data_IF_481893473490
#
_entry.id   IF_481893473490
#
_cell.length_a   1.000
_cell.length_b   1.000
_cell.length_c   1.000
_cell.angle_alpha   90.00
_cell.angle_beta   90.00
_cell.angle_gamma   90.00
#
_symmetry.space_group_name_H-M   'P 1'
#
loop_
_entity.id
_entity.type
_entity.pdbx_description
1 polymer ?
#
# COMPACT_ATOMS: atom_id res chain seq x y z
N UNK A 1 51.92 29.07 -22.23
CA UNK A 1 50.97 28.91 -20.85
C UNK A 1 49.66 28.31 -20.98
N UNK A 2 48.67 27.38 -20.04
CA UNK A 2 47.93 26.35 -20.04
C UNK A 2 47.65 25.10 -20.99
N UNK A 3 48.44 24.57 -20.23
CA UNK A 3 47.58 22.84 -20.66
C UNK A 3 46.49 22.82 -20.20
N UNK A 4 45.31 22.38 -20.96
CA UNK A 4 44.28 21.78 -20.81
C UNK A 4 44.34 20.51 -19.80
N UNK A 5 44.20 20.32 -18.22
CA UNK A 5 43.58 19.06 -17.68
C UNK A 5 42.16 19.20 -18.17
N UNK A 6 42.35 17.91 -18.70
CA UNK A 6 40.88 17.10 -18.57
C UNK A 6 40.43 15.92 -17.26
N UNK A 7 39.66 16.61 -16.61
CA UNK A 7 39.21 16.40 -15.56
C UNK A 7 38.44 14.70 -15.59
N UNK A 8 39.21 13.63 -15.68
CA UNK A 8 39.00 12.46 -15.64
C UNK A 8 38.06 12.06 -14.29
N UNK A 9 36.56 12.18 -14.23
CA UNK A 9 35.78 11.63 -13.41
C UNK A 9 35.57 10.21 -13.44
N UNK A 10 36.57 9.93 -12.48
CA UNK A 10 36.60 8.37 -12.19
C UNK A 10 35.42 8.56 -11.53
N UNK A 11 34.38 7.25 -12.08
CA UNK A 11 32.94 6.87 -11.14
C UNK A 11 33.77 6.18 -10.08
N UNK A 12 33.38 6.62 -8.63
CA UNK A 12 33.55 5.83 -7.44
C UNK A 12 32.79 4.79 -7.57
N UNK A 13 32.84 3.96 -7.65
CA UNK A 13 32.00 2.30 -8.03
C UNK A 13 31.45 2.32 -6.18
N UNK A 14 30.53 2.96 -5.77
CA UNK A 14 30.07 2.96 -4.50
C UNK A 14 29.65 1.44 -4.40
N UNK A 15 30.34 1.22 -3.12
CA UNK A 15 30.18 -0.61 -3.02
C UNK A 15 29.16 -0.53 -2.31
N UNK A 16 27.74 -0.59 -2.91
CA UNK A 16 26.51 -0.95 -1.84
C UNK A 16 26.57 -2.37 -1.09
N UNK A 17 26.11 -1.81 0.01
CA UNK A 17 26.40 -2.88 1.53
C UNK A 17 25.30 -4.05 1.27
N UNK A 18 26.16 -5.23 0.93
CA UNK A 18 25.37 -6.19 0.88
C UNK A 18 25.27 -6.98 2.20
N UNK A 19 24.08 -7.41 2.63
CA UNK A 19 23.74 -7.87 4.14
C UNK A 19 24.60 -9.48 4.29
N UNK A 20 24.57 -9.76 5.47
CA UNK A 20 25.54 -10.87 5.60
C UNK A 20 24.81 -12.28 4.99
N UNK A 21 23.48 -12.21 5.38
CA UNK A 21 22.59 -13.48 4.86
C UNK A 21 22.33 -13.57 3.57
N UNK A 22 22.95 -12.55 2.43
CA UNK A 22 22.42 -12.80 1.05
C UNK A 22 24.04 -12.83 0.11
N UNK A 23 24.20 -13.16 -0.72
CA UNK A 23 25.32 -13.68 -1.73
C UNK A 23 25.66 -12.30 -2.39
N UNK A 24 26.75 -12.57 -2.89
CA UNK A 24 27.61 -11.72 -3.64
C UNK A 24 26.49 -10.75 -4.85
N UNK A 25 26.40 -9.96 -4.63
CA UNK A 25 24.90 -8.66 -5.69
C UNK A 25 25.40 -9.85 -7.14
N UNK A 26 26.12 -9.47 -7.78
CA UNK A 26 26.79 -10.03 -8.82
C UNK A 26 26.34 -11.97 -9.38
N UNK A 27 26.45 -12.47 -8.71
CA UNK A 27 25.44 -13.87 -8.36
C UNK A 27 23.87 -14.17 -8.31
N UNK A 28 23.44 -13.17 -8.11
CA UNK A 28 22.12 -13.28 -7.49
C UNK A 28 21.01 -13.63 -8.79
N UNK A 29 21.78 -13.35 -10.37
CA UNK A 29 21.38 -13.79 -11.38
C UNK A 29 21.12 -15.30 -11.51
N UNK A 30 21.96 -16.16 -11.16
CA UNK A 30 22.41 -17.20 -11.07
C UNK A 30 21.35 -17.67 -9.75
N UNK A 31 21.82 -17.64 -8.61
CA UNK A 31 21.52 -18.08 -7.53
C UNK A 31 20.14 -17.83 -7.30
N UNK A 32 19.26 -16.70 -7.78
CA UNK A 32 17.44 -16.75 -7.40
C UNK A 32 17.10 -16.32 -9.09
N UNK A 33 16.39 -17.69 -9.48
CA UNK A 33 15.43 -17.91 -10.33
C UNK A 33 14.22 -16.96 -10.50
N UNK A 34 14.10 -15.79 -11.49
CA UNK A 34 12.92 -15.21 -11.21
C UNK A 34 11.78 -15.81 -12.09
N UNK A 35 11.41 -17.27 -12.50
CA UNK A 35 10.70 -17.50 -13.58
C UNK A 35 9.09 -18.02 -12.68
N UNK A 36 7.84 -17.68 -13.61
CA UNK A 36 6.54 -18.15 -12.62
C UNK A 36 6.08 -16.95 -12.43
N UNK A 37 4.33 -17.28 -12.60
CA UNK A 37 3.29 -16.15 -12.24
C UNK A 37 3.24 -15.52 -11.07
N UNK A 38 3.84 -16.15 -10.03
CA UNK A 38 4.28 -15.76 -8.60
C UNK A 38 4.66 -14.75 -8.21
N UNK A 39 6.23 -14.44 -9.31
CA UNK A 39 7.34 -13.73 -9.17
C UNK A 39 7.02 -12.10 -10.15
N UNK A 40 5.75 -12.24 -10.82
CA UNK A 40 5.02 -11.06 -11.77
C UNK A 40 5.31 -9.88 -10.62
N UNK A 41 5.97 -8.79 -10.70
CA UNK A 41 5.63 -7.70 -10.47
C UNK A 41 6.23 -7.98 -8.79
N UNK A 42 7.25 -8.77 -8.65
CA UNK A 42 7.59 -8.73 -7.37
C UNK A 42 9.25 -8.26 -7.65
N UNK A 43 9.22 -6.49 -7.65
CA UNK A 43 10.49 -6.24 -7.06
C UNK A 43 10.56 -5.38 -6.17
N UNK A 44 11.98 -5.49 -5.35
CA UNK A 44 11.94 -5.68 -3.98
C UNK A 44 13.59 -4.60 -4.04
N UNK A 45 13.60 -4.16 -2.36
CA UNK A 45 14.99 -3.78 -2.52
C UNK A 45 15.69 -4.65 -2.42
N UNK A 46 16.75 -3.78 -2.84
CA UNK A 46 18.24 -4.61 -3.41
C UNK A 46 19.47 -4.03 -3.13
N UNK A 47 19.57 -2.76 -2.06
CA UNK A 47 20.61 -2.36 -1.39
C UNK A 47 20.48 -2.01 0.10
N UNK A 48 21.16 -2.50 1.39
CA UNK A 48 20.78 -2.41 2.25
C UNK A 48 20.80 -1.18 3.34
N UNK A 49 21.29 0.16 2.50
CA UNK A 49 21.01 1.35 2.69
C UNK A 49 19.94 1.79 2.38
N UNK A 50 19.38 1.70 1.22
CA UNK A 50 18.29 1.99 0.49
C UNK A 50 16.97 1.40 1.89
N UNK A 51 17.21 0.19 2.20
CA UNK A 51 16.45 -0.41 3.28
C UNK A 51 16.37 0.75 4.94
N UNK A 52 18.01 0.30 5.41
CA UNK A 52 17.93 1.69 6.23
C UNK A 52 17.39 3.03 6.28
N UNK A 53 17.56 3.80 5.42
CA UNK A 53 17.29 4.85 4.99
C UNK A 53 15.28 4.39 5.21
N UNK A 54 14.87 3.69 4.56
CA UNK A 54 13.03 3.55 4.53
C UNK A 54 12.90 3.65 6.16
N UNK A 55 13.20 2.47 6.60
CA UNK A 55 13.12 2.35 8.52
C UNK A 55 13.30 3.47 9.17
N UNK A 56 14.64 4.22 9.02
CA UNK A 56 14.76 5.62 9.22
C UNK A 56 14.11 6.79 9.18
N UNK A 57 13.56 6.50 7.83
CA UNK A 57 12.34 7.84 7.43
C UNK A 57 11.08 7.39 7.96
N UNK A 58 10.69 6.51 8.58
CA UNK A 58 9.12 5.69 9.20
C UNK A 58 9.30 6.15 10.74
N UNK A 59 10.65 6.47 10.93
CA UNK A 59 10.75 6.48 12.07
C UNK A 59 10.84 5.57 13.57
N UNK A 60 11.15 4.70 12.91
CA UNK A 60 11.44 3.71 13.69
C UNK A 60 11.94 3.68 14.66
N UNK A 61 13.14 4.01 14.75
CA UNK A 61 14.46 3.93 15.55
C UNK A 61 13.91 4.81 17.27
N UNK A 62 12.51 5.97 16.69
CA UNK A 62 12.14 6.68 18.08
C UNK A 62 10.29 5.82 18.33
N UNK A 63 10.31 5.10 18.21
CA UNK A 63 9.12 3.97 17.96
C UNK A 63 9.21 3.22 19.74
N UNK A 64 8.83 2.95 20.33
CA UNK A 64 9.05 1.98 21.43
C UNK A 64 9.40 2.51 22.60
N UNK A 65 9.50 1.51 23.94
CA UNK A 65 10.05 1.78 25.23
C UNK A 65 10.61 0.62 25.45
N UNK A 66 11.50 0.20 26.61
CA UNK A 66 12.53 -0.47 27.12
C UNK A 66 11.35 -1.67 27.83
N UNK A 67 9.87 -1.21 28.19
CA UNK A 67 9.09 -2.00 28.74
C UNK A 67 7.81 -2.70 27.21
N UNK A 68 8.22 -2.08 26.28
CA UNK A 68 7.04 -1.95 24.49
C UNK A 68 8.04 -1.98 23.97
N UNK A 69 8.87 -3.52 23.50
CA UNK A 69 9.66 -2.94 22.47
C UNK A 69 8.67 -2.70 21.11
N UNK A 70 9.22 -2.30 20.14
CA UNK A 70 8.70 -2.30 18.49
C UNK A 70 8.24 -3.85 18.49
N UNK A 71 7.46 -4.01 17.62
CA UNK A 71 7.00 -5.08 17.28
C UNK A 71 6.98 -4.68 15.50
N UNK A 72 7.56 -5.56 14.41
CA UNK A 72 7.13 -4.86 12.51
C UNK A 72 6.84 -5.76 11.92
N UNK A 73 5.71 -5.78 11.39
CA UNK A 73 5.63 -6.81 10.02
C UNK A 73 6.35 -6.45 8.59
N UNK A 74 7.08 -7.31 8.43
CA UNK A 74 7.43 -6.97 7.29
C UNK A 74 6.81 -7.46 5.82
N UNK A 75 5.69 -7.43 5.18
CA UNK A 75 5.03 -8.08 4.56
C UNK A 75 5.47 -7.95 3.11
N UNK A 76 5.46 -9.01 2.38
CA UNK A 76 6.19 -9.43 0.74
C UNK A 76 7.52 -8.96 1.13
N UNK A 77 8.66 -9.44 1.81
CA UNK A 77 9.32 -9.32 2.70
C UNK A 77 10.79 -9.33 1.43
N UNK A 78 11.02 -9.45 0.17
CA UNK A 78 11.49 -10.18 -0.49
C UNK A 78 12.90 -10.53 -0.20
N UNK A 79 14.11 -10.22 -0.29
CA UNK A 79 15.28 -10.33 0.24
C UNK A 79 15.51 -10.40 1.77
N UNK A 80 14.33 -9.64 2.57
CA UNK A 80 14.19 -9.53 3.81
C UNK A 80 15.65 -7.99 4.38
N UNK A 81 15.86 -7.51 3.44
CA UNK A 81 16.52 -6.49 3.45
C UNK A 81 16.02 -4.98 4.39
N UNK A 82 14.97 -5.39 4.42
CA UNK A 82 14.15 -3.95 5.42
C UNK A 82 13.86 -4.93 6.76
N UNK A 83 13.80 -6.39 6.94
CA UNK A 83 13.83 -7.01 8.22
C UNK A 83 15.00 -6.79 8.71
N UNK A 84 16.34 -6.85 7.69
CA UNK A 84 17.77 -6.78 8.52
C UNK A 84 18.06 -5.94 8.91
N UNK A 85 17.62 -4.40 8.52
CA UNK A 85 17.54 -2.98 8.56
C UNK A 85 16.48 -2.42 9.64
N UNK A 86 15.53 -3.43 10.16
CA UNK A 86 14.61 -3.57 11.50
C UNK A 86 15.64 -4.11 12.62
N UNK A 87 16.26 -5.10 12.25
CA UNK A 87 17.01 -6.48 13.27
C UNK A 87 18.16 -5.53 13.69
N UNK A 88 18.95 -3.95 13.27
CA UNK A 88 19.77 -3.65 13.33
C UNK A 88 19.52 -2.35 14.52
N UNK A 89 18.51 -2.37 15.04
CA UNK A 89 17.75 -1.64 15.74
C UNK A 89 17.26 -1.99 16.85
N UNK A 90 18.37 -1.47 18.10
CA UNK A 90 17.45 -2.02 19.25
C UNK A 90 16.42 -2.01 20.11
N UNK A 91 15.58 -0.83 19.85
CA UNK A 91 14.69 -1.38 20.28
C UNK A 91 13.16 -1.82 19.82
N UNK A 92 13.56 -2.03 18.51
CA UNK A 92 12.62 -3.21 17.66
C UNK A 92 13.46 -4.85 18.57
N UNK A 93 12.02 -5.39 19.24
CA UNK A 93 11.56 -6.47 19.63
C UNK A 93 11.60 -7.22 18.93
N UNK A 94 10.79 -7.74 17.95
CA UNK A 94 10.31 -8.66 16.74
C UNK A 94 10.05 -8.01 15.97
N UNK A 95 10.33 -8.78 14.95
CA UNK A 95 10.48 -8.55 13.21
C UNK A 95 9.31 -10.04 12.63
N UNK A 96 8.42 -9.78 11.79
CA UNK A 96 7.56 -10.66 11.59
C UNK A 96 7.64 -10.89 9.99
N UNK A 97 8.53 -11.45 9.24
CA UNK A 97 8.80 -11.43 7.39
C UNK A 97 7.50 -12.47 7.12
N UNK A 98 6.50 -11.87 6.03
CA UNK A 98 5.55 -13.05 5.42
C UNK A 98 6.35 -12.99 3.86
N UNK A 99 6.71 -13.80 3.49
CA UNK A 99 6.95 -14.05 2.01
C UNK A 99 6.81 -15.36 1.19
N UNK A 100 5.28 -15.31 0.08
CA UNK A 100 5.03 -16.27 -0.17
C UNK A 100 6.09 -16.94 -1.30
N UNK A 101 7.19 -16.41 -1.70
CA UNK A 101 7.84 -16.35 -2.86
C UNK A 101 9.19 -17.12 -2.60
N UNK A 102 9.03 -18.88 -3.03
CA UNK A 102 9.94 -19.75 -2.75
C UNK A 102 11.73 -19.19 -2.83
N UNK A 103 11.44 -18.22 -4.11
CA UNK A 103 13.14 -17.85 -4.26
C UNK A 103 13.84 -16.88 -3.51
N UNK A 104 13.06 -16.56 -2.30
CA UNK A 104 13.37 -15.40 -0.85
C UNK A 104 13.40 -16.29 0.08
N UNK A 105 12.85 -17.47 0.05
CA UNK A 105 12.77 -18.14 1.39
C UNK A 105 13.88 -18.99 1.62
N UNK A 106 15.08 -18.79 1.40
CA UNK A 106 16.10 -19.65 1.65
C UNK A 106 16.91 -18.30 2.12
N UNK A 107 16.98 -17.07 1.61
CA UNK A 107 17.21 -15.78 2.33
C UNK A 107 17.08 -15.26 3.65
N UNK A 108 15.79 -15.46 3.80
CA UNK A 108 14.55 -15.43 4.82
C UNK A 108 15.05 -16.33 6.20
N UNK A 109 14.82 -17.59 5.64
CA UNK A 109 15.03 -18.98 6.47
C UNK A 109 16.65 -18.35 7.01
N UNK A 110 17.31 -18.06 6.75
CA UNK A 110 19.13 -18.02 6.69
C UNK A 110 19.09 -16.80 7.67
N UNK A 111 18.37 -15.24 7.66
CA UNK A 111 18.14 -14.02 8.53
C UNK A 111 17.38 -15.03 9.89
N UNK A 112 16.20 -15.29 9.73
CA UNK A 112 15.51 -15.81 10.79
C UNK A 112 16.19 -16.86 11.90
N UNK A 113 17.32 -17.65 11.07
CA UNK A 113 18.03 -18.70 12.11
C UNK A 113 19.13 -17.66 13.00
N UNK A 114 19.68 -16.48 12.34
CA UNK A 114 20.68 -15.71 12.64
C UNK A 114 19.63 -15.15 14.10
N UNK A 115 19.18 -14.76 13.93
CA UNK A 115 17.98 -13.97 15.19
C UNK A 115 16.77 -14.57 15.50
N UNK A 116 17.13 -15.61 15.42
CA UNK A 116 15.83 -16.57 16.04
C UNK A 116 14.99 -16.40 17.41
N UNK A 117 15.40 -15.39 18.31
CA UNK A 117 14.78 -14.48 19.14
C UNK A 117 14.19 -13.41 19.02
N UNK A 118 14.43 -13.10 17.70
CA UNK A 118 13.96 -11.17 16.93
C UNK A 118 13.33 -11.18 16.13
N UNK A 119 13.00 -12.74 15.07
CA UNK A 119 12.72 -12.62 13.89
C UNK A 119 12.06 -13.90 13.38
N UNK A 120 11.03 -13.82 13.16
CA UNK A 120 9.47 -14.91 12.95
C UNK A 120 9.46 -15.02 11.11
N UNK A 121 9.55 -16.03 10.60
CA UNK A 121 9.90 -16.02 8.97
C UNK A 121 8.40 -17.01 8.88
N UNK A 122 7.52 -16.69 7.77
CA UNK A 122 6.27 -17.43 7.75
C UNK A 122 6.33 -17.11 5.75
N UNK A 123 6.09 -18.53 5.27
CA UNK A 123 5.73 -18.59 4.32
C UNK A 123 4.47 -18.97 3.40
N UNK A 124 3.89 -17.84 3.43
CA UNK A 124 2.50 -17.97 3.39
C UNK A 124 2.23 -16.22 2.42
N UNK A 125 1.08 -16.29 2.15
CA UNK A 125 0.55 -15.10 1.18
C UNK A 125 0.19 -13.72 2.16
N UNK A 126 0.61 -12.52 2.22
CA UNK A 126 -0.10 -11.41 2.87
C UNK A 126 -1.21 -11.17 2.51
N UNK A 127 -1.30 -11.53 1.49
CA UNK A 127 -2.77 -11.16 0.92
C UNK A 127 -4.05 -11.89 1.61
N UNK A 128 -3.69 -12.99 1.94
CA UNK A 128 -4.77 -14.07 2.87
C UNK A 128 -4.98 -13.33 4.37
N UNK A 129 -5.82 -13.07 4.73
CA UNK A 129 -6.23 -12.62 6.05
C UNK A 129 -6.08 -13.54 7.20
N UNK A 130 -6.46 -15.27 6.96
CA UNK A 130 -5.89 -15.87 7.90
C UNK A 130 -4.11 -16.29 8.56
N UNK A 131 -3.36 -15.48 7.70
CA UNK A 131 -2.22 -15.31 8.03
C UNK A 131 -2.27 -14.55 9.57
N UNK A 132 -2.72 -13.32 9.50
CA UNK A 132 -2.62 -12.43 10.25
C UNK A 132 -3.33 -12.94 12.03
N UNK A 133 -4.51 -13.83 11.07
CA UNK A 133 -5.61 -14.35 12.32
C UNK A 133 -4.55 -15.69 12.73
N UNK A 134 -3.79 -16.39 12.00
CA UNK A 134 -2.89 -17.00 12.61
C UNK A 134 -1.99 -16.48 13.47
N UNK A 135 -1.43 -15.40 13.10
CA UNK A 135 -0.14 -14.77 14.30
C UNK A 135 -0.91 -14.72 15.53
N UNK A 136 -2.31 -13.92 15.68
CA UNK A 136 -2.59 -13.60 16.71
C UNK A 136 -3.21 -15.21 17.77
N UNK A 137 -3.68 -15.67 17.10
CA UNK A 137 -3.74 -17.05 18.06
C UNK A 137 -2.52 -17.58 18.30
N UNK A 138 -1.96 -17.88 17.80
CA UNK A 138 -0.21 -18.56 18.09
C UNK A 138 0.35 -17.21 18.74
N UNK A 139 0.02 -16.33 19.63
CA UNK A 139 0.59 -15.21 20.25
C UNK A 139 1.92 -14.50 19.90
N UNK A 140 1.83 -14.53 18.22
CA UNK A 140 2.77 -13.93 17.97
C UNK A 140 2.85 -12.44 17.96
N UNK A 141 1.73 -11.67 18.72
CA UNK A 141 1.41 -10.11 17.90
C UNK A 141 0.77 -9.95 19.98
N UNK A 142 1.23 -10.78 20.91
CA UNK A 142 0.66 -10.58 22.24
C UNK A 142 1.32 -9.56 23.16
N UNK A 143 2.28 -9.28 22.80
CA UNK A 143 3.46 -8.19 23.04
C UNK A 143 2.90 -6.84 22.80
N UNK A 144 2.24 -6.92 21.90
CA UNK A 144 1.29 -5.46 21.04
C UNK A 144 0.25 -5.06 21.57
N UNK A 145 0.56 -3.80 22.55
CA UNK A 145 -0.78 -3.21 23.67
C UNK A 145 -1.25 -2.61 21.94
N UNK A 146 -2.94 -2.70 22.69
CA UNK A 146 -3.77 -1.88 21.88
C UNK A 146 -3.67 -0.50 21.93
N UNK A 147 -3.52 0.38 21.33
CA UNK A 147 -3.73 1.65 21.62
C UNK A 147 -5.06 2.27 21.30
N UNK A 148 -5.64 3.24 22.31
CA UNK A 148 -6.45 4.21 21.69
C UNK A 148 -6.16 4.72 20.31
N UNK A 149 -7.59 4.32 19.61
CA UNK A 149 -7.74 5.46 18.22
C UNK A 149 -7.32 6.75 17.82
N UNK A 150 -7.34 7.64 18.70
CA UNK A 150 -6.90 9.01 18.78
C UNK A 150 -5.26 9.30 18.49
N UNK A 151 -4.82 7.82 19.24
CA UNK A 151 -3.01 8.03 19.75
C UNK A 151 -2.60 7.29 17.84
N UNK A 152 -1.52 7.61 17.36
CA UNK A 152 -0.58 7.25 16.82
C UNK A 152 -0.04 5.58 16.99
N UNK A 153 0.10 4.38 17.26
CA UNK A 153 0.49 3.38 17.42
C UNK A 153 2.17 3.33 17.71
N UNK A 154 2.85 3.75 18.87
CA UNK A 154 3.80 3.63 19.05
C UNK A 154 4.82 2.86 19.02
N UNK A 155 4.50 1.77 19.26
CA UNK A 155 5.14 0.10 18.83
C UNK A 155 4.60 -0.77 17.82
N UNK A 156 4.04 -0.42 17.38
CA UNK A 156 3.95 -1.38 16.22
C UNK A 156 4.01 -0.86 14.61
N UNK A 157 4.54 -1.23 13.69
CA UNK A 157 4.11 -1.51 12.26
C UNK A 157 4.09 -1.61 11.23
N UNK A 158 3.78 -1.57 10.19
CA UNK A 158 4.23 -2.82 9.17
C UNK A 158 4.84 -1.88 7.84
N UNK A 159 5.71 -2.42 7.12
CA UNK A 159 6.44 -2.39 6.08
C UNK A 159 6.13 -3.67 5.41
N UNK A 160 5.33 -3.09 3.70
CA UNK A 160 4.92 -3.82 2.50
C UNK A 160 5.74 -3.28 1.00
N UNK A 161 6.22 -4.39 0.36
CA UNK A 161 6.61 -4.31 -0.28
C UNK A 161 5.76 -4.78 -1.17
N UNK A 162 5.20 -4.22 -1.87
CA UNK A 162 3.72 -4.38 -2.78
C UNK A 162 4.07 -4.68 -4.12
N UNK A 163 3.43 -5.80 -4.61
CA UNK A 163 3.49 -6.54 -5.86
C UNK A 163 2.72 -5.19 -7.11
N UNK A 164 3.36 -5.15 -7.91
CA UNK A 164 3.34 -4.17 -8.98
C UNK A 164 2.39 -4.71 -10.14
N UNK A 165 1.38 -5.34 -9.33
CA UNK A 165 -0.37 -6.08 -9.95
C UNK A 165 -1.69 -5.22 -9.26
N UNK A 166 -2.56 -5.86 -9.96
CA UNK A 166 -3.70 -5.07 -9.79
C UNK A 166 -4.12 -6.06 -8.32
N UNK A 167 -3.45 -6.80 -8.17
CA UNK A 167 -3.80 -7.50 -6.73
C UNK A 167 -3.48 -7.00 -5.33
N UNK A 168 -1.67 -6.56 -5.87
CA UNK A 168 -1.18 -5.35 -4.77
C UNK A 168 -2.14 -4.22 -4.56
N UNK A 169 -2.64 -3.75 -5.23
CA UNK A 169 -3.49 -2.67 -5.24
C UNK A 169 -4.97 -2.90 -5.13
N UNK A 170 -5.49 -4.21 -5.04
CA UNK A 170 -6.73 -4.65 -4.30
C UNK A 170 -6.26 -4.71 -2.81
N UNK A 171 -5.31 -5.38 -2.49
CA UNK A 171 -4.30 -5.57 -0.87
C UNK A 171 -4.21 -4.16 -0.30
N UNK A 172 -4.01 -2.81 -0.88
CA UNK A 172 -3.87 -1.51 -0.50
C UNK A 172 -5.44 -0.83 0.14
N UNK A 173 -6.30 -1.11 -0.89
CA UNK A 173 -7.73 -0.85 -0.85
C UNK A 173 -8.25 -1.64 0.37
N UNK A 174 -7.94 -2.84 0.70
CA UNK A 174 -8.49 -4.05 2.02
C UNK A 174 -7.75 -3.29 3.03
N UNK A 175 -6.39 -2.62 2.96
CA UNK A 175 -6.27 -2.23 4.35
C UNK A 175 -7.05 -0.66 4.88
N UNK A 176 -7.30 0.11 3.93
CA UNK A 176 -8.46 1.10 3.50
C UNK A 176 -9.46 1.07 4.23
N UNK A 177 -10.15 -0.55 3.99
CA UNK A 177 -11.30 -1.02 4.69
C UNK A 177 -11.21 -1.64 6.39
N UNK A 178 -9.74 -1.80 6.43
CA UNK A 178 -9.70 -2.46 7.59
C UNK A 178 -9.49 -1.60 8.73
N UNK A 179 -8.83 -0.14 8.20
CA UNK A 179 -9.09 1.24 9.02
C UNK A 179 -10.62 1.76 9.67
N UNK A 180 -11.22 1.55 8.62
CA UNK A 180 -12.49 1.91 9.21
C UNK A 180 -13.20 1.16 9.34
N UNK A 181 -12.85 0.03 9.71
CA UNK A 181 -13.22 -1.32 10.63
C UNK A 181 -12.68 -1.25 12.08
N UNK A 182 -11.55 -0.56 12.05
CA UNK A 182 -10.91 -0.93 13.37
C UNK A 182 -10.47 -2.60 13.46
N UNK A 183 -10.64 -3.49 11.91
CA UNK A 183 -10.48 -4.41 12.02
C UNK A 183 -8.75 -5.11 12.13
N UNK A 184 -8.65 -6.22 11.91
CA UNK A 184 -7.33 -6.71 11.91
C UNK A 184 -6.36 -6.18 12.66
N UNK A 185 -4.98 -6.20 11.82
CA UNK A 185 -4.13 -4.99 12.05
C UNK A 185 -4.81 -3.76 13.11
N UNK A 186 -5.76 -3.41 12.69
CA UNK A 186 -5.96 -1.66 12.70
C UNK A 186 -7.23 -1.84 14.54
N UNK A 187 -7.20 -3.58 14.74
CA UNK A 187 -7.59 -3.44 15.91
C UNK A 187 -7.01 -3.37 17.17
N UNK A 188 -5.59 -3.29 16.51
CA UNK A 188 -4.56 -2.40 17.93
C UNK A 188 -4.18 -1.48 17.65
N UNK A 189 -4.97 -0.70 16.86
CA UNK A 189 -5.16 1.55 17.49
C UNK A 189 -4.89 1.40 15.94
N UNK A 190 -3.76 2.98 15.43
CA UNK A 190 -4.03 3.64 14.21
C UNK A 190 -2.30 3.13 14.22
N UNK A 191 -1.87 1.72 13.33
CA UNK A 191 -1.02 1.36 12.68
C UNK A 191 -0.64 1.94 11.59
N UNK A 192 0.72 2.86 11.75
CA UNK A 192 1.41 3.16 10.85
C UNK A 192 2.10 2.34 9.81
N UNK A 193 1.87 2.56 8.00
CA UNK A 193 2.79 1.83 7.55
C UNK A 193 3.63 2.38 6.65
N UNK A 194 4.86 1.73 6.18
CA UNK A 194 5.50 1.74 5.17
C UNK A 194 5.50 0.65 3.93
N UNK A 195 4.92 1.56 3.05
CA UNK A 195 4.99 1.04 1.50
C UNK A 195 5.74 1.39 0.45
N UNK A 196 6.25 0.37 -0.38
CA UNK A 196 7.11 0.36 -1.40
C UNK A 196 6.11 -0.29 -2.38
N UNK A 197 5.94 1.06 -3.14
CA UNK A 197 4.71 0.82 -4.25
C UNK A 197 5.76 1.39 -5.67
N UNK A 198 4.77 0.94 -6.85
CA UNK A 198 4.90 1.18 -8.15
C UNK A 198 4.35 2.60 -8.36
N UNK A 199 5.31 3.65 -8.95
CA UNK A 199 5.08 4.68 -9.13
C UNK A 199 3.62 5.19 -10.05
N UNK A 200 3.16 4.31 -11.39
CA UNK A 200 1.57 4.23 -11.38
C UNK A 200 0.69 4.13 -10.63
N UNK A 201 0.85 2.84 -9.26
CA UNK A 201 0.31 2.75 -8.14
C UNK A 201 0.14 3.96 -7.54
N UNK A 202 1.29 4.46 -7.17
CA UNK A 202 1.04 5.82 -6.09
C UNK A 202 0.69 6.51 -6.30
N UNK A 203 0.94 7.29 -7.79
CA UNK A 203 -0.21 8.26 -8.64
C UNK A 203 -1.24 8.13 -8.26
N UNK A 204 -2.24 7.14 -8.94
CA UNK A 204 -3.42 6.69 -8.62
C UNK A 204 -3.89 6.66 -7.24
N UNK A 205 -3.07 6.68 -6.37
CA UNK A 205 -3.45 6.83 -4.73
C UNK A 205 -3.94 8.01 -4.59
N UNK A 206 -2.50 8.88 -5.03
CA UNK A 206 -2.24 10.48 -4.09
C UNK A 206 -3.04 11.71 -5.31
N UNK A 207 -3.60 10.90 -6.40
CA UNK A 207 -4.30 12.37 -6.60
C UNK A 207 -5.48 13.27 -6.01
N UNK A 208 -5.20 14.27 -6.00
CA UNK A 208 -6.36 14.95 -5.46
C UNK A 208 -7.23 15.86 -6.33
N UNK A 209 -8.38 16.31 -5.65
CA UNK A 209 -9.35 16.81 -6.10
C UNK A 209 -9.36 17.57 -7.25
N UNK A 210 -10.37 17.55 -8.65
CA UNK A 210 -9.71 18.26 -9.80
C UNK A 210 -8.29 18.22 -10.73
N UNK A 211 -7.88 17.00 -10.34
CA UNK A 211 -6.64 16.51 -11.27
C UNK A 211 -7.36 15.15 -12.24
N UNK A 212 -6.61 15.08 -13.33
CA UNK A 212 -7.64 14.05 -14.48
C UNK A 212 -7.60 12.81 -13.94
N UNK A 213 -6.22 12.36 -13.43
CA UNK A 213 -6.57 11.11 -13.17
C UNK A 213 -7.01 10.68 -11.59
N UNK A 214 -7.37 11.29 -10.61
CA UNK A 214 -8.21 11.01 -9.51
C UNK A 214 -9.60 10.11 -9.66
N UNK A 215 -9.09 9.14 -9.15
CA UNK A 215 -10.05 7.94 -9.12
C UNK A 215 -10.83 7.18 -7.59
N UNK A 216 -11.60 6.80 -7.39
CA UNK A 216 -12.38 6.28 -6.37
C UNK A 216 -11.25 5.86 -5.71
N UNK A 217 -10.10 5.22 -5.79
CA UNK A 217 -8.77 4.76 -4.46
C UNK A 217 -7.97 5.91 -4.06
N UNK A 218 -8.14 7.25 -4.44
CA UNK A 218 -7.46 8.37 -3.78
C UNK A 218 -9.01 8.90 -3.38
N UNK A 219 -9.83 8.92 -3.64
CA UNK A 219 -11.39 9.47 -2.71
C UNK A 219 -11.04 8.37 -1.34
N UNK A 220 -11.17 7.13 -1.93
CA UNK A 220 -10.70 6.08 0.00
C UNK A 220 -9.56 6.55 0.39
N UNK A 221 -8.43 6.76 0.12
CA UNK A 221 -7.29 7.52 0.42
C UNK A 221 -7.68 8.29 1.53
N UNK A 222 -8.12 9.53 0.59
CA UNK A 222 -8.12 11.05 1.16
C UNK A 222 -8.96 10.74 2.71
N UNK A 223 -10.04 9.63 2.04
CA UNK A 223 -11.23 9.63 3.46
C UNK A 223 -10.87 9.02 4.71
N UNK A 224 -9.43 8.03 4.72
CA UNK A 224 -9.35 6.92 5.58
C UNK A 224 -7.46 7.38 5.95
N UNK A 225 -6.73 8.07 5.38
CA UNK A 225 -5.55 8.01 5.72
C UNK A 225 -4.52 9.19 4.93
N UNK A 226 -3.26 9.74 5.49
CA UNK A 226 -2.47 10.23 5.33
C UNK A 226 -1.44 9.47 4.52
N UNK A 227 -1.09 9.97 2.83
CA UNK A 227 0.40 8.75 2.43
C UNK A 227 1.39 10.23 2.25
N UNK A 228 2.56 10.29 2.85
CA UNK A 228 3.56 10.83 2.63
C UNK A 228 5.23 10.30 1.64
N UNK A 229 5.46 11.16 1.07
CA UNK A 229 6.66 10.24 0.52
C UNK A 229 8.40 10.44 1.99
N UNK A 230 8.61 8.85 1.17
CA UNK A 230 10.10 8.70 2.36
C UNK A 230 11.13 8.48 1.29
N UNK A 231 10.62 7.88 0.31
CA UNK A 231 11.80 7.94 -0.68
C UNK A 231 11.44 8.00 -1.76
N UNK A 232 12.05 9.38 -2.14
CA UNK A 232 11.36 9.40 -3.70
C UNK A 232 12.12 8.77 -4.87
N UNK A 233 10.93 8.93 -5.73
CA UNK A 233 11.63 7.75 -7.21
C UNK A 233 12.60 7.97 -7.91
N UNK A 234 13.13 9.50 -7.92
CA UNK A 234 14.11 9.89 -8.36
C UNK A 234 15.68 8.89 -7.57
N UNK A 235 15.13 8.08 -6.42
CA UNK A 235 16.04 7.61 -5.32
C UNK A 235 15.98 6.50 -6.29
N UNK A 236 14.80 5.45 -6.13
CA UNK A 236 14.57 4.42 -6.69
C UNK A 236 14.85 3.98 -7.75
N UNK A 237 15.36 4.87 -9.04
CA UNK A 237 15.71 4.75 -10.29
C UNK A 237 16.79 3.28 -10.51
N UNK A 238 15.27 2.49 -11.43
CA UNK A 238 16.34 1.02 -11.64
C UNK A 238 17.60 0.99 -12.09
N UNK A 239 18.02 2.23 -12.99
CA UNK A 239 19.42 2.14 -13.36
C UNK A 239 20.38 2.10 -11.74
N UNK A 240 20.34 2.51 -10.29
CA UNK A 240 20.71 3.06 -9.36
C UNK A 240 21.11 1.68 -9.28
N UNK A 241 20.78 0.39 -9.38
CA UNK A 241 20.97 -1.14 -8.83
C UNK A 241 20.24 -1.26 -7.56
N UNK A 242 18.71 -0.08 -6.55
CA UNK A 242 17.96 -0.52 -5.69
C UNK A 242 17.24 -1.31 -5.34
N UNK A 243 16.38 -1.63 -6.41
CA UNK A 243 15.62 -2.41 -6.92
C UNK A 243 16.03 -3.99 -7.65
N UNK A 244 15.63 -4.75 -7.36
CA UNK A 244 15.60 -6.09 -8.37
C UNK A 244 14.33 -7.07 -7.75
N UNK A 245 14.19 -7.44 -9.18
CA UNK A 245 14.97 -8.32 -10.58
C UNK A 245 14.81 -7.30 -11.52
N UNK A 246 13.69 -6.11 -11.25
CA UNK A 246 13.25 -5.40 -12.48
C UNK A 246 12.98 -5.89 -13.87
N UNK A 247 12.24 -7.06 -13.75
CA UNK A 247 12.02 -7.49 -15.04
C UNK A 247 11.34 -7.01 -15.94
N UNK A 248 12.20 -6.60 -17.32
CA UNK A 248 11.13 -5.84 -18.59
C UNK A 248 10.14 -7.07 -19.08
N UNK A 249 8.72 -6.80 -18.54
CA UNK A 249 7.63 -7.52 -18.62
C UNK A 249 7.35 -7.35 -20.54
N UNK A 250 7.31 -8.18 -21.54
CA UNK A 250 7.30 -8.35 -22.74
C UNK A 250 5.29 -8.02 -22.37
N UNK A 251 4.80 -6.77 -23.01
CA UNK A 251 3.34 -6.47 -23.37
C UNK A 251 2.95 -7.50 -24.39
N UNK A 252 2.27 -8.37 -23.60
CA UNK A 252 1.70 -9.57 -24.51
C UNK A 252 0.42 -8.50 -26.00
N UNK A 253 0.29 -7.70 -25.54
CA UNK A 253 -0.63 -6.97 -26.75
C UNK A 253 0.00 -6.40 -27.82
N UNK A 254 1.00 -5.69 -27.11
CA UNK A 254 2.41 -5.01 -28.19
C UNK A 254 3.46 -5.22 -28.91
N UNK A 255 3.83 -6.53 -27.59
CA UNK A 255 5.27 -7.34 -28.14
C UNK A 255 6.31 -6.28 -28.19
N UNK A 256 5.75 -5.02 -27.10
CA UNK A 256 7.16 -4.36 -26.86
C UNK A 256 7.72 -4.13 -25.20
N UNK A 257 8.72 -4.29 -25.52
CA UNK A 257 9.52 -4.54 -23.66
C UNK A 257 8.81 -3.49 -22.95
N UNK A 258 7.72 -3.93 -21.81
CA UNK A 258 7.37 -2.83 -21.24
C UNK A 258 9.03 -2.02 -20.22
N UNK A 259 8.29 -0.90 -19.95
CA UNK A 259 9.25 -0.01 -19.59
C UNK A 259 9.26 -0.42 -17.66
N UNK A 260 10.57 -0.65 -17.25
CA UNK A 260 11.03 -0.65 -15.88
C UNK A 260 9.87 0.65 -15.01
N UNK A 261 9.29 -0.51 -14.43
CA UNK A 261 8.56 -0.03 -13.43
C UNK A 261 9.13 0.98 -12.41
N UNK A 262 9.32 2.13 -12.14
CA UNK A 262 9.86 3.05 -11.37
C UNK A 262 8.99 2.82 -9.56
N UNK A 263 9.59 3.31 -8.91
CA UNK A 263 9.23 2.78 -7.23
C UNK A 263 9.20 4.55 -6.37
N UNK A 264 8.57 4.05 -5.37
CA UNK A 264 8.40 5.33 -4.26
C UNK A 264 8.35 3.99 -3.09
N UNK A 265 8.76 4.84 -1.83
CA UNK A 265 8.96 4.81 -0.49
C UNK A 265 7.83 5.64 -0.27
N UNK A 266 6.58 5.09 0.56
CA UNK A 266 5.57 5.96 0.73
C UNK A 266 5.26 5.59 2.76
N UNK A 267 5.00 6.52 3.27
CA UNK A 267 4.29 6.16 4.67
C UNK A 267 2.76 6.52 4.60
N UNK A 268 2.17 5.31 4.88
CA UNK A 268 0.28 5.86 5.26
C UNK A 268 0.07 5.91 6.92
N UNK A 269 -0.15 6.69 7.18
CA UNK A 269 -1.11 7.28 8.47
C UNK A 269 -2.69 7.00 8.43
N UNK A 270 -3.29 6.77 9.34
CA UNK A 270 -4.64 6.26 9.65
C UNK A 270 -5.16 7.51 9.60
N UNK A 271 -5.95 8.05 9.25
CA UNK A 271 -7.09 9.34 10.23
C UNK A 271 -7.26 9.32 11.75
N UNK A 272 -7.26 10.32 12.30
CA UNK A 272 -8.60 10.18 13.57
C UNK A 272 -9.89 9.74 13.01
N UNK A 273 -10.04 11.40 12.42
CA UNK A 273 -11.28 11.53 11.75
C UNK A 273 -11.77 10.08 10.54
N UNK A 274 -11.80 9.09 10.44
CA UNK A 274 -11.76 8.38 9.16
C UNK A 274 -13.31 8.83 8.93
N UNK A 275 -13.33 9.20 7.36
CA UNK A 275 -15.16 9.20 6.32
C UNK A 275 -14.50 7.53 5.78
N UNK A 276 -15.75 6.89 5.46
CA UNK A 276 -16.78 6.77 6.08
C UNK A 276 -16.89 6.10 7.33
N UNK A 277 -17.74 6.11 8.38
CA UNK A 277 -18.13 5.13 9.67
C UNK A 277 -18.56 3.59 9.33
N UNK A 278 -18.55 2.84 10.16
CA UNK A 278 -18.94 1.30 10.07
C UNK A 278 -20.34 1.26 9.62
N UNK A 279 -21.33 2.31 9.95
CA UNK A 279 -22.29 2.11 9.93
C UNK A 279 -22.93 2.88 8.26
N UNK A 280 -21.74 3.40 7.77
CA UNK A 280 -22.05 4.42 6.28
C UNK A 280 -20.90 3.64 5.27
N UNK A 281 -20.34 2.98 5.73
CA UNK A 281 -19.56 2.18 4.62
C UNK A 281 -20.27 1.49 3.53
N UNK A 282 -20.77 0.55 3.47
CA UNK A 282 -22.05 -0.23 2.37
C UNK A 282 -22.06 0.89 1.55
N UNK A 283 -22.92 2.26 2.11
CA UNK A 283 -23.43 2.97 0.81
C UNK A 283 -22.18 3.92 0.52
N UNK A 284 -21.24 3.74 1.29
CA UNK A 284 -19.88 4.88 0.84
C UNK A 284 -19.32 3.79 0.00
N UNK A 285 -19.37 2.77 0.08
CA UNK A 285 -18.44 1.68 -1.00
C UNK A 285 -19.33 1.84 -2.66
N UNK A 286 -20.32 1.39 -2.44
CA UNK A 286 -21.73 1.82 -3.38
C UNK A 286 -21.69 2.97 -3.94
N UNK A 287 -22.16 3.94 -3.30
CA UNK A 287 -22.04 5.60 -4.21
C UNK A 287 -20.88 5.60 -4.93
N UNK A 288 -19.55 5.75 -4.14
CA UNK A 288 -18.26 5.85 -4.86
C UNK A 288 -18.22 4.75 -6.24
N UNK A 289 -18.32 3.80 -5.78
CA UNK A 289 -18.15 2.94 -7.08
C UNK A 289 -19.38 3.03 -8.14
N UNK A 290 -20.37 3.24 -7.84
CA UNK A 290 -21.03 4.20 -9.32
C UNK A 290 -20.64 5.04 -9.78
N UNK A 291 -20.45 6.36 -8.86
CA UNK A 291 -20.41 8.00 -9.35
C UNK A 291 -18.79 7.79 -10.02
N UNK A 292 -17.76 7.00 -9.76
CA UNK A 292 -16.57 7.09 -9.94
C UNK A 292 -16.70 6.08 -11.36
N UNK A 293 -17.62 5.77 -11.53
CA UNK A 293 -17.34 5.02 -13.10
C UNK A 293 -17.35 6.45 -14.55
N UNK A 294 -18.30 7.77 -13.80
CA UNK A 294 -18.58 8.44 -14.78
C UNK A 294 -17.95 9.66 -13.93
N UNK A 295 -16.36 9.42 -13.47
CA UNK A 295 -15.92 10.52 -13.21
C UNK A 295 -15.48 11.67 -13.61
N UNK A 296 -15.84 11.55 -14.81
CA UNK A 296 -15.33 12.90 -15.93
C UNK A 296 -16.44 13.61 -15.82
N UNK A 297 -18.12 12.77 -15.70
CA UNK A 297 -18.81 13.84 -15.94
C UNK A 297 -19.31 14.71 -14.80
N UNK A 298 -20.53 15.72 -14.80
CA UNK A 298 -21.27 16.19 -13.61
C UNK A 298 -21.66 15.34 -12.60
N UNK A 299 -21.73 15.56 -11.09
CA UNK A 299 -22.22 14.49 -10.21
C UNK A 299 -24.16 14.44 -10.67
N UNK A 300 -24.21 15.57 -11.32
CA UNK A 300 -25.93 15.77 -11.72
C UNK A 300 -26.26 13.89 -12.75
N UNK A 301 -25.30 13.99 -13.60
CA UNK A 301 -25.28 12.99 -14.68
C UNK A 301 -24.69 11.58 -13.87
N UNK A 302 -23.86 11.82 -12.87
CA UNK A 302 -23.74 10.39 -12.53
C UNK A 302 -24.68 9.80 -11.24
N UNK A 303 -25.95 10.45 -10.70
CA UNK A 303 -26.14 10.60 -9.99
C UNK A 303 -27.63 9.60 -10.49
N UNK A 304 -27.52 9.50 -12.15
CA UNK A 304 -28.44 8.25 -12.47
C UNK A 304 -27.86 7.03 -12.60
N UNK A 305 -26.50 6.65 -11.98
CA UNK A 305 -25.51 5.49 -11.70
C UNK A 305 -25.97 5.07 -10.49
N UNK A 306 -26.92 5.13 -9.65
CA UNK A 306 -26.87 5.18 -8.10
C UNK A 306 -28.26 3.89 -8.19
N UNK A 307 -29.41 4.42 -8.80
CA UNK A 307 -30.63 3.68 -8.71
C UNK A 307 -31.57 5.03 -10.04
N UNK A 308 -32.30 3.84 -10.34
CA UNK A 308 -33.37 4.79 -11.34
C UNK A 308 -34.52 5.64 -9.99
N UNK A 309 -34.48 6.81 -10.80
CA UNK A 309 -34.92 8.53 -10.45
C UNK A 309 -34.01 8.69 -9.79
N UNK A 310 -33.07 8.81 -9.14
CA UNK A 310 -31.86 8.93 -8.21
C UNK A 310 -31.24 10.42 -8.25
N UNK A 311 -31.38 10.71 -9.75
CA UNK A 311 -31.06 12.37 -9.73
C UNK A 311 -32.37 13.19 -9.68
N UNK A 312 -33.22 13.05 -9.86
CA UNK A 312 -34.50 13.78 -9.31
C UNK A 312 -34.68 13.33 -7.56
N UNK A 313 -34.69 12.64 -7.38
CA UNK A 313 -34.86 12.12 -5.65
C UNK A 313 -33.45 13.20 -4.70
N UNK A 314 -32.12 13.07 -5.69
CA UNK A 314 -30.93 13.41 -4.65
C UNK A 314 -30.75 15.17 -4.91
N UNK A 315 -31.43 15.34 -5.61
CA UNK A 315 -31.15 16.97 -6.42
C UNK A 315 -31.54 17.69 -5.30
N UNK A 316 -32.71 18.01 -4.86
CA UNK A 316 -33.02 19.14 -3.73
C UNK A 316 -32.03 18.75 -2.36
N UNK A 317 -32.19 17.52 -1.94
CA UNK A 317 -31.65 17.08 -0.84
C UNK A 317 -29.86 17.28 -0.81
N UNK A 318 -29.40 17.14 -1.92
CA UNK A 318 -28.11 17.48 -2.60
C UNK A 318 -27.23 19.33 -2.15
N UNK A 319 -28.50 20.23 -3.20
CA UNK A 319 -28.39 21.33 -3.19
C UNK A 319 -28.35 22.13 -1.93
N UNK A 320 -29.55 21.41 -0.78
CA UNK A 320 -29.54 22.26 0.50
C UNK A 320 -28.46 22.01 1.53
N UNK A 321 -27.52 20.94 0.89
CA UNK A 321 -26.37 20.54 1.64
C UNK A 321 -25.49 20.96 0.66
N UNK A 322 -25.46 22.08 -0.15
CA UNK A 322 -24.50 23.27 -0.82
C UNK A 322 -23.29 22.33 -1.22
N UNK A 323 -24.05 21.24 -2.17
CA UNK A 323 -23.04 19.82 -3.16
C UNK A 323 -23.28 20.80 -4.80
N UNK A 324 -22.37 20.94 -5.22
CA UNK A 324 -22.60 21.61 -6.53
C UNK A 324 -22.65 20.05 -7.52
N UNK A 325 -24.07 20.38 -8.05
CA UNK A 325 -24.01 19.31 -8.70
C UNK A 325 -23.45 18.81 -10.19
N UNK A 326 -22.91 20.67 -10.77
CA UNK A 326 -22.61 20.62 -12.14
C UNK A 326 -20.81 20.36 -11.78
N UNK A 327 -20.48 20.12 -10.85
CA UNK A 327 -19.06 19.66 -10.51
C UNK A 327 -19.04 18.36 -11.18
N UNK A 328 -17.86 18.36 -12.15
CA UNK A 328 -17.30 16.60 -12.01
C UNK A 328 -16.81 15.85 -10.82
N UNK A 329 -17.38 14.92 -10.95
CA UNK A 329 -17.18 13.67 -9.86
C UNK A 329 -15.66 13.84 -9.14
N UNK A 330 -15.17 13.75 -10.27
CA UNK A 330 -13.44 13.69 -9.65
C UNK A 330 -12.94 15.05 -9.08
N UNK A 331 -13.89 15.96 -9.33
CA UNK A 331 -13.42 17.49 -8.72
C UNK A 331 -14.28 17.80 -6.99
N UNK A 332 -15.03 16.18 -6.51
CA UNK A 332 -15.47 16.48 -5.46
C UNK A 332 -14.27 15.98 -4.48
N UNK A 333 -14.56 16.95 -3.40
CA UNK A 333 -13.74 16.89 -1.77
C UNK A 333 -14.34 15.60 -1.20
N UNK A 334 -13.94 15.49 -0.20
CA UNK A 334 -14.15 14.17 0.55
C UNK A 334 -15.16 14.55 1.33
N UNK A 335 -15.73 15.68 1.46
CA UNK A 335 -17.49 16.48 2.49
C UNK A 335 -18.06 16.20 1.62
N UNK A 336 -17.96 16.35 0.79
CA UNK A 336 -18.79 16.57 -0.45
C UNK A 336 -19.27 15.07 -0.62
N UNK A 337 -18.56 13.86 -1.13
CA UNK A 337 -18.93 12.77 -1.07
C UNK A 337 -19.68 12.19 0.13
N UNK A 338 -19.22 12.60 0.98
CA UNK A 338 -20.01 12.35 2.42
C UNK A 338 -21.37 12.83 2.53
N UNK A 339 -21.83 14.26 2.16
CA UNK A 339 -23.10 14.59 2.29
C UNK A 339 -23.71 13.91 0.99
N UNK A 340 -22.99 13.48 0.10
CA UNK A 340 -23.77 12.71 -1.12
C UNK A 340 -24.35 11.53 -0.56
N UNK A 341 -23.18 10.86 0.50
CA UNK A 341 -23.97 9.46 0.70
C UNK A 341 -24.98 9.63 1.82
N UNK A 342 -24.89 10.76 2.31
CA UNK A 342 -25.66 10.79 4.05
C UNK A 342 -27.29 10.95 3.61
N UNK A 343 -27.42 11.64 2.00
CA UNK A 343 -28.61 12.33 0.89
C UNK A 343 -28.96 11.06 0.56
N UNK A 344 -28.16 10.00 0.53
CA UNK A 344 -28.55 8.46 0.21
C UNK A 344 -28.93 7.83 0.58
N UNK A 345 -28.39 7.68 1.99
CA UNK A 345 -28.55 7.12 2.80
C UNK A 345 -30.14 7.54 3.71
N UNK A 346 -30.55 8.73 3.20
CA UNK A 346 -32.14 9.07 4.31
C UNK A 346 -32.88 9.10 2.74
N UNK A 347 -32.74 9.09 1.71
CA UNK A 347 -33.39 8.45 0.44
C UNK A 347 -34.33 7.58 0.57
N UNK A 348 -35.53 7.64 1.06
CA UNK A 348 -36.89 6.72 1.24
C UNK A 348 -36.61 5.31 0.38
N UNK A 349 -36.23 5.58 -1.07
CA UNK A 349 -36.48 4.29 -2.12
C UNK A 349 -35.23 4.21 -2.27
N UNK A 350 -34.22 4.57 -1.48
CA UNK A 350 -32.92 4.13 -2.28
C UNK A 350 -32.99 2.31 -2.55
N UNK A 351 -31.82 1.79 -3.20
CA UNK A 351 -31.90 0.31 -3.20
C UNK A 351 -31.47 0.02 -2.06
N UNK A 352 -32.24 -1.45 -1.35
CA UNK A 352 -31.84 -2.20 -0.21
C UNK A 352 -31.01 -2.97 -0.58
N UNK A 353 -30.75 -3.14 -1.36
CA UNK A 353 -29.70 -4.35 -2.24
C UNK A 353 -28.26 -3.96 -2.78
N UNK A 354 -27.72 -3.31 -2.22
CA UNK A 354 -26.31 -2.45 -2.45
C UNK A 354 -24.98 -3.19 -3.20
N UNK A 355 -24.99 -4.29 -3.15
CA UNK A 355 -24.46 -5.53 -4.00
C UNK A 355 -24.85 -6.45 -4.50
N UNK A 356 -25.15 -6.15 -5.98
CA UNK A 356 -25.24 -7.39 -6.80
C UNK A 356 -23.45 -7.76 -7.55
N UNK A 357 -23.39 -9.27 -6.79
CA UNK A 357 -22.67 -10.05 -6.71
C UNK A 357 -22.72 -10.99 -8.21
N UNK A 358 -24.06 -10.97 -8.83
CA UNK A 358 -24.30 -12.25 -9.40
C UNK A 358 -24.86 -11.35 -10.66
N UNK A 359 -23.46 -11.02 -11.09
CA UNK A 359 -23.92 -11.11 -13.12
C UNK A 359 -23.70 -12.40 -12.90
N UNK A 360 -24.66 -13.47 -13.38
CA UNK A 360 -24.75 -14.87 -13.78
C UNK A 360 -23.34 -14.78 -15.32
N UNK A 361 -22.15 -15.38 -14.89
CA UNK A 361 -21.06 -15.23 -15.45
C UNK A 361 -21.46 -16.52 -16.83
N UNK A 362 -22.61 -16.99 -16.70
CA UNK A 362 -23.04 -17.69 -17.65
C UNK A 362 -23.32 -17.39 -19.52
N UNK A 363 -22.69 -16.19 -19.58
CA UNK A 363 -22.77 -15.40 -21.41
C UNK A 363 -21.13 -14.89 -21.32
N UNK A 364 -19.91 -15.47 -20.48
CA UNK A 364 -19.01 -14.89 -21.08
C UNK A 364 -18.61 -16.38 -21.76
N UNK A 365 -18.81 -16.53 -22.83
CA UNK A 365 -18.34 -16.94 -24.07
C UNK A 365 -16.91 -16.97 -24.54
#
# INVERSE_FOLDING_TARGET
MLLSRTISTRLLLRSFSTASHLPAKDTWKKEFTFSGTKLRGRDTISCLDTARRFVRSMKIDSMGSSTSPVTVIDAYSGFGLISQALLELENVGKVISIEPAQTFGKPLKSLSQQHNDRMLYIDKDPYNWQVYTDLEKEGHLDGVLVRPWEEMHDHFAVFMQVPATVHGEQLIGQFFHCMVFRSWLYSKGRVPMGLLINSPSYERLVHLPGQPERGRIAAIREATSVVDVLLPETELRPDDNRIYPQLRQPNKKTKKAANLSNYVGTRVEPLVNILPNMHTLESWEFVTRQIFVTRKYSLRKSLKHLAVNADVALKKPLEDRGVDLDKAVRDLTIQEIAKVIDAFNEWPFKPEILYRDDVDDKYAA
#
